data_IF_139426693439
#
_entry.id   IF_139426693439
#
_cell.length_a   1.000
_cell.length_b   1.000
_cell.length_c   1.000
_cell.angle_alpha   90.00
_cell.angle_beta   90.00
_cell.angle_gamma   90.00
#
_symmetry.space_group_name_H-M   'P 1'
#
loop_
_entity.id
_entity.type
_entity.pdbx_description
1 polymer ?
#
# COMPACT_ATOMS: atom_id res chain seq x y z
N UNK A 1 -27.63 -0.43 11.73
CA UNK A 1 -26.21 -0.27 11.22
C UNK A 1 -25.69 0.79 9.95
N UNK A 2 -26.84 0.21 8.82
CA UNK A 2 -26.48 1.42 7.65
C UNK A 2 -26.86 2.73 8.49
N UNK A 3 -28.19 3.13 9.30
CA UNK A 3 -28.44 3.88 9.70
C UNK A 3 -27.46 5.01 10.85
N UNK A 4 -27.11 3.89 11.48
CA UNK A 4 -25.81 4.31 12.56
C UNK A 4 -24.95 4.87 12.03
N UNK A 5 -24.46 4.31 10.27
CA UNK A 5 -23.58 4.50 10.13
C UNK A 5 -23.62 6.00 9.14
N UNK A 6 -24.92 6.24 8.51
CA UNK A 6 -25.11 7.06 7.38
C UNK A 6 -24.33 8.47 7.80
N UNK A 7 -24.48 9.02 9.12
CA UNK A 7 -24.74 10.64 9.49
C UNK A 7 -22.69 10.54 9.58
N UNK A 8 -21.98 9.55 9.55
CA UNK A 8 -20.44 9.36 10.03
C UNK A 8 -19.92 8.87 8.38
N UNK A 9 -20.57 8.92 7.48
CA UNK A 9 -19.84 8.22 6.30
C UNK A 9 -19.58 9.75 5.29
N UNK A 10 -17.99 9.57 4.44
CA UNK A 10 -17.86 10.90 4.14
C UNK A 10 -18.93 10.85 2.65
N UNK A 11 -19.22 12.31 2.30
CA UNK A 11 -19.81 12.38 1.43
C UNK A 11 -19.72 11.54 -0.05
N UNK A 12 -18.87 11.01 -0.61
CA UNK A 12 -18.34 10.16 -1.58
C UNK A 12 -18.66 9.12 -1.21
N UNK A 13 -19.18 8.11 -0.30
CA UNK A 13 -19.51 6.96 0.48
C UNK A 13 -20.75 6.88 0.57
N UNK A 14 -21.79 8.05 0.61
CA UNK A 14 -23.20 7.97 1.22
C UNK A 14 -23.84 7.19 0.65
N UNK A 15 -23.84 6.59 -0.58
CA UNK A 15 -24.42 5.56 -1.30
C UNK A 15 -24.26 4.15 -1.36
N UNK A 16 -23.10 4.28 -0.21
CA UNK A 16 -22.27 2.75 -0.22
C UNK A 16 -22.99 2.52 1.53
N UNK A 17 -23.55 1.08 1.22
CA UNK A 17 -24.03 0.27 2.13
C UNK A 17 -23.97 -0.58 2.69
N UNK A 18 -23.47 -1.29 4.41
CA UNK A 18 -23.36 -2.49 4.78
C UNK A 18 -24.71 -3.30 4.25
N UNK A 19 -23.34 -4.69 3.62
CA UNK A 19 -24.74 -6.07 3.02
C UNK A 19 -25.41 -6.68 4.69
N UNK A 20 -26.94 -5.93 4.06
CA UNK A 20 -27.72 -6.76 5.38
C UNK A 20 -27.77 -8.33 4.89
N UNK A 21 -27.41 -8.48 3.91
CA UNK A 21 -27.56 -10.50 3.72
C UNK A 21 -26.46 -11.47 4.31
N UNK A 22 -25.49 -10.30 5.22
CA UNK A 22 -24.13 -11.24 6.04
C UNK A 22 -24.84 -11.75 7.28
N UNK A 23 -24.74 -12.53 7.81
CA UNK A 23 -25.29 -12.72 9.54
C UNK A 23 -23.69 -12.68 10.04
N UNK A 24 -22.63 -12.91 9.90
CA UNK A 24 -21.45 -12.88 10.37
C UNK A 24 -20.43 -11.50 10.09
N UNK A 25 -20.65 -10.80 11.29
CA UNK A 25 -19.23 -9.85 11.27
C UNK A 25 -17.55 -10.55 11.66
N UNK A 26 -16.41 -9.61 11.17
CA UNK A 26 -15.31 -9.62 12.29
C UNK A 26 -15.10 -8.84 12.95
N UNK A 27 -14.99 -9.31 14.08
CA UNK A 27 -14.10 -8.37 15.50
C UNK A 27 -12.88 -8.40 15.51
N UNK A 28 -12.12 -7.07 15.40
CA UNK A 28 -10.88 -6.86 14.93
C UNK A 28 -9.91 -6.45 16.30
N UNK A 29 -8.85 -6.46 16.77
CA UNK A 29 -7.76 -5.30 17.78
C UNK A 29 -8.24 -3.82 17.15
N UNK A 30 -8.13 -3.02 18.28
CA UNK A 30 -8.59 -1.74 17.78
C UNK A 30 -7.28 -1.17 17.63
N UNK A 31 -6.42 -0.46 16.57
CA UNK A 31 -5.17 -0.10 16.73
C UNK A 31 -5.23 1.24 17.50
N UNK A 32 -5.97 1.59 17.53
CA UNK A 32 -6.31 3.40 18.14
C UNK A 32 -6.03 3.25 19.86
N UNK A 33 -6.32 2.36 20.43
CA UNK A 33 -6.45 2.21 21.81
C UNK A 33 -4.55 2.57 22.57
N UNK A 34 -4.58 2.73 23.40
CA UNK A 34 -3.55 2.40 24.56
C UNK A 34 -2.62 1.22 24.51
N UNK A 35 -1.63 1.16 24.18
CA UNK A 35 -0.69 0.08 24.32
C UNK A 35 -0.54 -0.52 25.88
N UNK A 36 -0.78 0.12 26.55
CA UNK A 36 -0.99 -0.23 27.75
C UNK A 36 -2.48 -0.30 28.49
N UNK A 37 -2.68 -1.42 29.76
CA UNK A 37 -4.12 -1.47 29.93
C UNK A 37 -4.19 -0.08 30.78
N UNK A 38 -3.35 0.13 31.54
CA UNK A 38 -3.78 1.84 32.14
C UNK A 38 -2.37 2.43 31.80
N UNK A 39 -2.78 3.05 31.03
CA UNK A 39 -1.85 4.37 30.59
C UNK A 39 -1.15 5.11 31.70
N UNK A 40 0.43 5.58 31.62
CA UNK A 40 0.37 6.77 32.63
C UNK A 40 -0.21 8.37 32.45
N UNK A 41 -0.39 8.91 33.79
CA UNK A 41 -0.85 10.11 32.94
C UNK A 41 -0.32 10.99 31.87
N UNK A 42 -0.73 11.80 31.42
CA UNK A 42 -0.33 12.41 30.32
C UNK A 42 0.31 11.52 29.13
N UNK A 43 -0.06 10.23 28.91
CA UNK A 43 0.64 9.15 27.95
C UNK A 43 -0.40 9.10 26.67
N UNK A 44 -0.33 9.80 25.41
CA UNK A 44 -0.92 9.68 24.48
C UNK A 44 -0.82 8.62 23.49
N UNK A 45 -1.50 8.36 22.98
CA UNK A 45 -1.46 7.16 21.56
C UNK A 45 -1.60 7.44 20.18
N UNK A 46 -0.63 7.46 19.63
CA UNK A 46 -0.68 7.96 18.69
C UNK A 46 -0.63 7.02 17.56
N UNK A 47 -1.50 6.91 16.68
CA UNK A 47 -1.57 5.89 15.28
C UNK A 47 -1.42 6.45 13.96
N UNK A 48 -0.66 6.15 13.84
CA UNK A 48 -0.50 6.31 11.67
C UNK A 48 -0.96 5.19 11.01
N UNK A 49 -1.63 5.33 10.16
CA UNK A 49 -2.02 4.70 9.07
C UNK A 49 -1.47 4.50 7.80
N UNK A 50 -0.73 3.87 7.38
CA UNK A 50 0.35 4.55 5.93
C UNK A 50 -0.24 3.28 4.55
N UNK A 51 -0.52 3.86 3.78
CA UNK A 51 -0.98 2.67 2.56
C UNK A 51 0.48 3.15 1.63
N UNK A 52 0.63 2.12 1.70
CA UNK A 52 2.52 2.43 1.09
C UNK A 52 2.36 2.03 -0.43
N UNK A 53 1.26 1.74 -0.95
CA UNK A 53 1.65 1.31 -2.61
C UNK A 53 2.06 0.47 -3.08
N UNK A 54 3.22 0.68 -4.57
CA UNK A 54 3.49 -0.43 -5.30
C UNK A 54 4.88 0.17 -5.17
N UNK A 55 5.55 -1.07 -4.27
CA UNK A 55 6.82 -0.82 -3.81
C UNK A 55 8.38 -0.92 -4.78
N UNK A 56 7.80 -1.65 -5.95
CA UNK A 56 8.37 -2.16 -7.16
C UNK A 56 8.21 -1.31 -8.53
N UNK A 57 9.13 -1.01 -9.43
CA UNK A 57 8.85 -0.91 -11.03
C UNK A 57 9.09 -2.58 -11.70
N UNK A 58 8.03 -2.78 -12.51
CA UNK A 58 7.87 -4.13 -13.61
C UNK A 58 9.20 -4.18 -14.33
N UNK A 59 9.74 -5.49 -14.49
CA UNK A 59 10.95 -6.05 -14.98
C UNK A 59 10.11 -6.57 -16.01
N UNK A 60 8.66 -7.19 -16.51
CA UNK A 60 7.90 -7.68 -17.16
C UNK A 60 8.53 -7.53 -18.44
N UNK A 61 9.07 -8.59 -19.26
CA UNK A 61 10.01 -8.57 -21.15
C UNK A 61 8.16 -8.42 -21.71
N UNK A 62 7.07 -8.35 -20.85
CA UNK A 62 5.83 -8.66 -22.02
C UNK A 62 5.39 -7.33 -21.87
N UNK A 63 6.14 -5.98 -21.39
CA UNK A 63 5.85 -4.74 -21.82
C UNK A 63 6.26 -4.35 -22.81
N UNK A 64 5.24 -3.41 -23.87
CA UNK A 64 5.57 -3.16 -25.13
C UNK A 64 6.24 -2.02 -24.80
N UNK A 65 6.93 -1.67 -26.33
CA UNK A 65 7.46 -0.40 -25.94
C UNK A 65 7.44 1.14 -26.11
N UNK A 66 5.50 0.76 -26.47
CA UNK A 66 5.14 2.28 -26.03
C UNK A 66 5.16 2.48 -24.47
N UNK A 67 4.87 1.62 -23.51
CA UNK A 67 4.03 1.29 -22.16
C UNK A 67 5.72 1.11 -21.25
N UNK A 68 7.00 1.09 -22.32
CA UNK A 68 8.25 1.73 -21.43
C UNK A 68 8.48 2.37 -20.29
N UNK A 69 8.25 3.59 -20.14
CA UNK A 69 7.74 4.63 -18.89
C UNK A 69 7.50 3.59 -17.56
N UNK A 70 6.87 2.37 -17.90
CA UNK A 70 6.30 1.68 -16.38
C UNK A 70 7.63 1.00 -16.09
N UNK A 71 9.27 1.06 -16.50
CA UNK A 71 10.35 0.39 -15.94
C UNK A 71 10.97 1.52 -15.58
N UNK A 72 10.44 2.55 -15.74
CA UNK A 72 11.36 3.86 -15.03
C UNK A 72 10.74 4.94 -13.97
N UNK A 73 9.54 4.84 -14.18
CA UNK A 73 8.55 5.75 -13.59
C UNK A 73 7.66 4.49 -12.90
N UNK A 74 7.30 4.91 -11.38
CA UNK A 74 6.30 3.91 -10.60
C UNK A 74 4.84 4.41 -10.72
N UNK A 75 3.96 3.64 -11.07
CA UNK A 75 2.74 3.46 -10.97
C UNK A 75 1.90 4.62 -10.17
N UNK A 76 2.55 4.65 -8.68
CA UNK A 76 2.17 6.28 -8.10
C UNK A 76 2.13 7.24 -8.51
N UNK A 77 3.33 7.34 -9.14
CA UNK A 77 3.91 8.74 -9.72
C UNK A 77 3.02 9.15 -11.11
N UNK A 78 2.72 8.30 -11.58
CA UNK A 78 2.13 8.70 -13.19
C UNK A 78 1.14 8.98 -12.74
N UNK A 79 0.52 7.94 -11.68
CA UNK A 79 -1.47 7.97 -11.12
C UNK A 79 -1.99 9.46 -10.98
N UNK A 80 -0.85 9.97 -10.16
CA UNK A 80 -1.20 11.56 -9.79
C UNK A 80 -1.52 12.36 -10.98
N UNK A 81 -1.13 12.07 -12.43
CA UNK A 81 -1.21 13.26 -13.14
C UNK A 81 -3.15 12.85 -13.42
N UNK A 82 -3.43 11.51 -13.50
CA UNK A 82 -4.92 10.86 -13.87
C UNK A 82 -5.61 11.27 -12.54
N UNK A 83 -5.30 11.14 -11.29
CA UNK A 83 -6.23 11.45 -10.12
C UNK A 83 -6.28 13.06 -9.69
N UNK A 84 -5.46 14.08 -10.06
CA UNK A 84 -4.99 15.49 -9.17
C UNK A 84 -4.48 16.44 -10.23
N UNK A 85 -5.15 16.89 -10.10
CA UNK A 85 -4.40 18.71 -10.79
C UNK A 85 -3.02 18.99 -10.91
N UNK A 86 -2.90 19.73 -11.20
CA UNK A 86 -1.13 20.15 -11.14
C UNK A 86 -0.68 20.72 -9.88
N UNK A 87 -2.00 21.48 -9.40
CA UNK A 87 -1.62 21.89 -7.93
C UNK A 87 -1.51 20.96 -6.45
N UNK A 88 -1.96 19.54 -6.84
CA UNK A 88 -2.60 19.10 -6.05
C UNK A 88 -2.16 17.41 -5.87
N UNK A 89 -1.16 17.45 -6.49
CA UNK A 89 0.05 16.14 -6.56
C UNK A 89 0.60 16.06 -5.64
N UNK A 90 1.12 15.17 -4.86
CA UNK A 90 2.09 14.69 -4.40
C UNK A 90 2.92 14.40 -4.78
N UNK A 91 4.23 14.74 -4.02
CA UNK A 91 5.87 14.59 -4.22
C UNK A 91 6.11 12.99 -3.68
N UNK A 92 5.27 12.27 -3.13
CA UNK A 92 5.24 11.43 -2.24
C UNK A 92 5.99 10.13 -3.51
N UNK A 93 6.89 9.22 -3.34
CA UNK A 93 6.81 8.43 -4.23
C UNK A 93 7.40 6.75 -3.47
N UNK A 94 6.49 6.17 -3.67
CA UNK A 94 6.45 4.31 -2.76
C UNK A 94 8.19 4.12 -2.46
N UNK A 95 8.71 4.07 -3.53
CA UNK A 95 10.08 3.50 -3.77
C UNK A 95 10.89 4.35 -2.92
N UNK A 96 10.49 5.24 -2.51
CA UNK A 96 11.91 5.88 -1.59
C UNK A 96 11.26 5.84 -0.40
N UNK A 97 10.11 5.20 0.48
CA UNK A 97 9.65 4.66 1.44
C UNK A 97 9.81 2.69 1.37
N UNK A 98 10.23 2.32 0.13
CA UNK A 98 10.30 1.24 -0.19
C UNK A 98 12.07 0.58 0.17
N UNK A 99 13.01 2.28 -0.28
CA UNK A 99 14.09 2.39 -0.42
C UNK A 99 15.38 1.51 0.54
N UNK A 100 14.59 0.67 1.99
CA UNK A 100 15.55 0.53 2.59
C UNK A 100 16.49 1.85 3.37
N UNK A 101 16.46 2.99 2.99
CA UNK A 101 17.32 4.00 3.54
C UNK A 101 16.52 5.16 4.32
N UNK A 102 17.07 5.32 5.20
CA UNK A 102 16.94 5.91 6.09
C UNK A 102 16.51 7.46 5.63
N UNK A 103 17.40 8.08 5.17
CA UNK A 103 16.91 9.16 4.02
C UNK A 103 15.89 9.59 3.24
N UNK A 104 15.67 8.76 2.75
CA UNK A 104 14.83 8.49 1.76
C UNK A 104 13.01 7.87 2.18
N UNK A 105 13.84 7.12 3.20
CA UNK A 105 11.84 6.81 4.34
C UNK A 105 11.08 8.04 4.61
N UNK A 106 12.29 8.97 5.44
CA UNK A 106 12.21 10.30 6.06
C UNK A 106 11.30 10.94 4.99
N UNK A 107 12.28 11.14 3.79
CA UNK A 107 11.66 12.10 2.66
C UNK A 107 10.14 11.76 2.46
N UNK A 108 10.05 10.46 2.28
CA UNK A 108 8.58 9.53 1.74
C UNK A 108 8.01 10.39 2.92
N UNK A 109 8.02 10.22 4.46
CA UNK A 109 6.96 10.62 4.95
C UNK A 109 6.95 11.54 4.69
N UNK A 110 7.69 12.65 4.94
CA UNK A 110 7.48 14.46 4.70
C UNK A 110 6.80 15.04 3.43
N UNK A 111 6.97 14.19 2.36
CA UNK A 111 5.91 14.32 1.57
C UNK A 111 4.31 13.43 1.40
N UNK A 112 4.41 12.36 2.60
CA UNK A 112 3.13 12.20 2.55
C UNK A 112 2.31 13.07 3.51
N UNK A 113 3.33 13.86 4.63
CA UNK A 113 2.77 14.57 5.47
C UNK A 113 2.19 16.05 5.18
N UNK A 114 2.70 16.66 3.87
CA UNK A 114 2.68 17.59 2.60
C UNK A 114 1.18 17.66 2.27
N UNK A 115 1.10 15.54 1.61
CA UNK A 115 -0.27 15.88 0.49
C UNK A 115 -0.66 14.82 0.92
N UNK A 116 -1.11 14.59 2.30
CA UNK A 116 -1.52 13.29 3.07
C UNK A 116 -2.72 12.59 1.30
N UNK A 117 -3.54 12.98 1.26
CA UNK A 117 -4.65 12.67 -0.21
C UNK A 117 -5.15 11.06 1.07
N UNK A 118 -5.23 9.65 0.66
CA UNK A 118 -5.78 9.05 1.34
C UNK A 118 -4.61 7.78 1.55
N UNK A 119 -3.13 8.48 1.79
CA UNK A 119 -2.07 7.73 1.72
C UNK A 119 -1.71 7.80 3.40
N UNK A 120 -1.86 8.30 4.23
CA UNK A 120 -1.43 8.88 5.59
C UNK A 120 -2.65 9.21 6.18
N UNK A 121 -3.18 8.55 7.30
CA UNK A 121 -4.15 9.10 8.70
C UNK A 121 -3.36 8.98 9.67
N UNK A 122 -3.34 9.89 10.57
CA UNK A 122 -2.90 10.00 12.26
C UNK A 122 -4.17 9.91 12.90
N UNK A 123 -4.26 9.09 14.03
CA UNK A 123 -5.37 9.61 15.22
C UNK A 123 -4.31 9.91 16.74
N UNK A 124 -5.10 10.23 17.28
CA UNK A 124 -4.41 10.62 18.79
C UNK A 124 -5.52 10.43 19.49
N UNK A 125 -5.31 9.45 20.53
CA UNK A 125 -5.99 8.36 21.11
C UNK A 125 -7.79 8.42 20.58
N UNK A 126 -7.60 7.63 19.46
CA UNK A 126 -8.50 7.59 18.88
C UNK A 126 -9.56 8.50 17.88
N UNK A 127 -9.16 9.71 17.90
CA UNK A 127 -9.31 10.97 16.95
C UNK A 127 -8.66 11.06 16.03
N UNK A 128 -9.07 10.95 14.97
CA UNK A 128 -8.82 11.45 13.69
C UNK A 128 -8.17 13.06 13.45
N UNK A 129 -6.90 13.39 13.29
CA UNK A 129 -6.66 14.86 12.74
C UNK A 129 -6.74 15.40 11.04
N UNK A 130 -6.93 16.21 11.18
CA UNK A 130 -6.93 16.81 10.07
C UNK A 130 -6.00 16.74 8.80
N UNK A 131 -4.75 16.87 9.34
CA UNK A 131 -3.40 16.98 8.49
C UNK A 131 -2.47 16.36 9.47
N UNK A 132 -1.31 15.58 9.24
CA UNK A 132 -0.11 14.99 10.11
C UNK A 132 0.72 16.18 10.64
N UNK A 133 0.71 17.38 9.92
CA UNK A 133 1.53 18.41 10.25
C UNK A 133 0.99 19.24 11.32
N UNK A 134 -0.63 18.91 11.30
CA UNK A 134 -1.23 19.96 12.49
C UNK A 134 -1.04 18.81 13.72
N UNK A 135 -0.36 17.62 13.70
CA UNK A 135 -0.27 16.59 15.08
C UNK A 135 0.52 17.76 16.20
N UNK A 136 -0.36 17.94 17.37
CA UNK A 136 0.55 18.36 18.26
C UNK A 136 -0.32 17.89 19.66
N UNK A 137 0.61 17.89 21.08
CA UNK A 137 0.15 17.52 22.05
C UNK A 137 0.77 18.56 22.98
N UNK A 138 -0.96 18.88 23.49
CA UNK A 138 -0.51 20.21 24.99
C UNK A 138 0.62 21.97 24.19
N UNK A 139 0.20 21.48 23.23
CA UNK A 139 0.91 22.52 21.73
C UNK A 139 2.06 22.51 21.27
N UNK A 140 2.29 20.98 21.76
CA UNK A 140 3.73 21.10 21.16
C UNK A 140 3.74 20.25 19.86
N UNK A 141 4.72 20.47 18.59
CA UNK A 141 4.15 20.02 17.32
C UNK A 141 4.78 19.56 17.18
N UNK A 142 4.83 17.72 16.65
CA UNK A 142 5.03 16.36 17.28
C UNK A 142 5.33 15.52 16.20
N UNK A 143 4.97 15.93 14.76
CA UNK A 143 5.46 15.67 13.59
C UNK A 143 6.78 15.52 12.74
N UNK A 144 7.87 16.04 13.37
CA UNK A 144 9.32 16.46 13.25
C UNK A 144 10.00 14.93 13.81
N UNK A 145 9.69 15.04 15.07
CA UNK A 145 9.94 13.74 15.74
C UNK A 145 9.46 12.69 15.44
N UNK A 146 8.46 12.44 15.40
CA UNK A 146 7.29 10.97 15.04
C UNK A 146 7.53 10.81 13.72
N UNK A 147 8.04 11.11 12.92
CA UNK A 147 8.65 10.64 11.58
C UNK A 147 9.74 9.82 11.61
N UNK A 148 10.47 10.51 12.48
CA UNK A 148 12.01 9.83 12.52
C UNK A 148 11.56 8.35 13.30
N UNK A 149 10.96 8.51 14.28
CA UNK A 149 10.66 7.41 15.11
C UNK A 149 9.97 6.44 13.66
N UNK A 150 8.33 7.01 13.38
CA UNK A 150 8.20 5.93 12.62
C UNK A 150 9.39 5.25 11.19
N UNK A 151 10.38 5.89 10.44
CA UNK A 151 11.38 5.69 10.04
C UNK A 151 12.25 4.73 10.66
N UNK A 152 12.25 4.60 11.99
CA UNK A 152 12.77 3.19 12.70
C UNK A 152 12.42 2.48 12.73
N UNK A 153 11.08 2.42 13.15
CA UNK A 153 9.71 1.36 13.24
C UNK A 153 10.28 0.51 11.97
N UNK A 154 9.87 1.18 10.36
CA UNK A 154 9.78 0.81 9.36
C UNK A 154 10.84 0.23 8.73
N UNK A 155 12.19 0.24 8.93
CA UNK A 155 13.34 -0.21 9.12
C UNK A 155 13.83 -1.72 9.39
N UNK A 156 13.33 -1.06 11.39
CA UNK A 156 13.45 -2.31 11.51
C UNK A 156 12.76 -3.05 11.71
N UNK A 157 11.52 -3.34 11.20
CA UNK A 157 10.84 -4.46 10.82
C UNK A 157 10.59 -5.16 9.80
N UNK A 158 11.54 -4.52 8.62
CA UNK A 158 11.76 -5.12 7.43
C UNK A 158 10.34 -5.13 6.72
N UNK A 159 9.91 -4.52 7.24
CA UNK A 159 7.96 -5.26 6.70
C UNK A 159 7.82 -4.41 5.35
N UNK A 160 8.01 -3.32 4.70
CA UNK A 160 8.49 -3.05 3.12
C UNK A 160 9.11 -3.89 2.49
N UNK A 161 10.43 -4.38 2.86
CA UNK A 161 11.30 -5.30 2.38
C UNK A 161 10.41 -6.72 1.90
N UNK A 162 9.81 -7.21 2.88
CA UNK A 162 9.03 -8.33 2.51
C UNK A 162 7.93 -7.91 1.63
N UNK A 163 7.25 -7.01 1.71
CA UNK A 163 5.97 -6.42 0.90
C UNK A 163 6.13 -6.34 -0.47
N UNK A 164 7.80 -5.52 -0.68
CA UNK A 164 7.80 -4.87 -1.70
C UNK A 164 8.35 -6.38 -2.75
N UNK A 165 9.17 -7.39 -2.03
CA UNK A 165 9.55 -8.87 -2.42
C UNK A 165 8.08 -9.66 -2.52
N UNK A 166 7.16 -9.69 -2.36
CA UNK A 166 5.60 -10.56 -2.47
C UNK A 166 5.08 -9.68 -3.48
N UNK A 167 4.96 -8.03 -3.39
CA UNK A 167 4.26 -7.72 -4.43
C UNK A 167 5.08 -7.78 -5.68
N UNK A 168 6.09 -7.92 -6.03
CA UNK A 168 7.25 -8.24 -7.33
C UNK A 168 7.22 -9.48 -7.96
N UNK A 169 6.77 -10.84 -6.90
CA UNK A 169 7.23 -11.88 -7.08
C UNK A 169 5.74 -12.24 -7.74
N UNK A 170 4.68 -12.19 -7.15
CA UNK A 170 3.43 -12.47 -7.28
C UNK A 170 2.68 -11.50 -8.69
N UNK A 171 3.53 -10.63 -9.16
CA UNK A 171 3.35 -9.86 -10.38
C UNK A 171 4.38 -9.48 -11.02
N UNK A 172 5.18 -11.01 -11.79
CA UNK A 172 6.01 -10.53 -12.58
C UNK A 172 6.06 -11.06 -14.03
N UNK A 173 4.70 -10.64 -14.45
CA UNK A 173 4.23 -10.02 -15.71
C UNK A 173 3.52 -9.10 -16.10
N UNK A 174 3.13 -8.17 -15.04
CA UNK A 174 2.74 -6.96 -15.27
C UNK A 174 1.28 -7.33 -15.97
N UNK A 175 0.13 -6.37 -15.59
CA UNK A 175 -1.30 -6.28 -16.42
C UNK A 175 -1.18 -6.85 -17.47
N UNK A 176 -0.05 -6.09 -18.45
CA UNK A 176 -0.39 -6.59 -19.58
C UNK A 176 0.08 -8.16 -20.27
N UNK A 177 0.94 -8.51 -19.62
CA UNK A 177 1.64 -10.10 -19.68
C UNK A 177 0.69 -11.04 -19.18
N UNK A 178 -0.15 -10.85 -17.71
CA UNK A 178 -1.09 -11.60 -17.07
C UNK A 178 -2.58 -11.50 -17.83
N UNK A 179 -3.32 -10.61 -18.37
CA UNK A 179 -4.36 -10.38 -19.00
C UNK A 179 -4.65 -11.12 -20.24
N UNK A 180 -3.69 -11.91 -20.84
CA UNK A 180 -3.90 -12.92 -22.12
C UNK A 180 -4.00 -14.18 -21.61
N UNK A 181 -3.43 -13.98 -20.31
CA UNK A 181 -3.34 -15.63 -19.17
C UNK A 181 -5.06 -15.44 -19.34
N UNK A 182 -5.37 -14.61 -18.26
CA UNK A 182 -6.77 -14.34 -17.93
C UNK A 182 -7.53 -14.70 -19.06
N UNK A 183 -7.99 -14.21 -20.13
CA UNK A 183 -8.63 -14.42 -21.13
C UNK A 183 -8.38 -16.02 -21.99
N UNK A 184 -7.31 -16.22 -21.91
CA UNK A 184 -6.94 -18.28 -21.94
C UNK A 184 -7.33 -18.74 -20.97
N UNK A 185 -7.49 -18.29 -19.94
CA UNK A 185 -8.44 -19.36 -18.60
C UNK A 185 -9.56 -19.24 -18.40
N UNK A 186 -9.89 -18.16 -18.96
CA UNK A 186 -11.45 -17.80 -19.01
C UNK A 186 -12.25 -19.03 -20.42
N UNK A 187 -11.73 -19.08 -21.12
CA UNK A 187 -11.98 -19.79 -22.44
C UNK A 187 -11.63 -21.18 -22.38
N UNK A 188 -10.88 -21.40 -21.58
CA UNK A 188 -11.05 -22.88 -20.93
C UNK A 188 -11.51 -23.44 -20.33
N UNK A 189 -11.99 -22.94 -19.15
CA UNK A 189 -12.79 -23.07 -18.02
C UNK A 189 -12.07 -23.30 -17.08
N UNK A 190 -11.18 -22.86 -16.90
CA UNK A 190 -9.92 -23.18 -16.22
C UNK A 190 -10.50 -22.02 -14.81
N UNK A 191 -10.63 -20.57 -14.93
CA UNK A 191 -11.32 -19.87 -14.47
C UNK A 191 -12.76 -19.47 -15.09
N UNK A 192 -13.87 -19.91 -14.58
CA UNK A 192 -15.09 -19.87 -15.46
C UNK A 192 -15.98 -18.86 -14.56
N UNK A 193 -15.81 -17.61 -14.86
CA UNK A 193 -16.35 -16.41 -14.83
C UNK A 193 -16.72 -16.41 -13.29
N UNK A 194 -16.33 -17.26 -12.46
CA UNK A 194 -16.43 -17.18 -10.90
C UNK A 194 -15.58 -16.85 -10.47
N UNK A 195 -15.90 -15.67 -8.81
CA UNK A 195 -14.96 -15.63 -8.18
C UNK A 195 -14.35 -16.27 -7.41
N UNK A 196 -12.78 -16.24 -7.20
CA UNK A 196 -11.73 -17.18 -6.73
C UNK A 196 -12.45 -17.45 -5.18
N UNK A 197 -12.70 -19.00 -4.97
CA UNK A 197 -13.02 -19.14 -3.62
C UNK A 197 -11.47 -19.08 -2.64
N UNK A 198 -12.38 -19.57 -1.21
CA UNK A 198 -10.81 -19.41 -0.40
C UNK A 198 -9.90 -20.75 -0.75
N UNK A 199 -10.41 -22.03 -1.41
CA UNK A 199 -9.66 -23.07 -1.46
C UNK A 199 -8.80 -22.37 -2.60
N UNK A 200 -9.14 -22.06 -3.43
CA UNK A 200 -7.90 -21.43 -4.87
C UNK A 200 -7.24 -20.15 -4.24
N UNK A 201 -7.38 -19.78 -3.37
CA UNK A 201 -6.47 -18.71 -2.78
C UNK A 201 -5.85 -19.30 -1.99
N UNK A 202 -5.68 -20.58 -1.05
CA UNK A 202 -4.95 -21.61 -0.31
C UNK A 202 -4.14 -22.33 -1.17
N UNK A 203 -4.70 -22.82 -2.02
CA UNK A 203 -3.57 -23.39 -2.91
C UNK A 203 -3.11 -23.16 -3.88
N UNK A 204 -3.14 -21.68 -4.09
CA UNK A 204 -2.27 -20.71 -5.00
C UNK A 204 -1.19 -20.20 -4.04
N UNK A 205 -1.16 -19.91 -2.94
CA UNK A 205 -0.38 -19.49 -2.23
C UNK A 205 0.64 -20.56 -1.72
N UNK A 206 -0.09 -22.05 -1.74
CA UNK A 206 0.96 -22.76 -1.34
C UNK A 206 2.04 -23.59 -2.97
N UNK A 207 1.50 -23.47 -3.71
CA UNK A 207 2.01 -22.85 -5.24
C UNK A 207 2.96 -22.50 -5.04
N UNK A 208 2.88 -21.43 -5.02
CA UNK A 208 3.85 -19.88 -4.60
C UNK A 208 5.20 -20.27 -3.82
N UNK A 209 4.77 -20.70 -2.67
CA UNK A 209 5.59 -21.05 -1.55
C UNK A 209 6.67 -22.18 -2.16
N UNK A 210 5.77 -23.25 -2.80
CA UNK A 210 6.58 -24.58 -3.46
C UNK A 210 7.54 -24.16 -4.27
N UNK A 211 7.09 -23.45 -5.34
CA UNK A 211 7.95 -22.92 -6.64
C UNK A 211 9.07 -22.01 -6.17
N UNK A 212 9.17 -21.49 -5.32
CA UNK A 212 10.24 -20.69 -4.88
C UNK A 212 10.18 -19.39 -4.89
N UNK A 213 8.79 -18.91 -5.00
CA UNK A 213 8.45 -17.53 -5.30
C UNK A 213 8.80 -16.57 -4.04
N UNK A 214 9.25 -16.90 -2.95
CA UNK A 214 10.47 -16.22 -1.89
C UNK A 214 11.93 -16.41 -2.02
N UNK A 215 12.07 -17.43 -3.40
CA UNK A 215 13.81 -17.56 -2.99
C UNK A 215 14.60 -16.40 -4.36
N UNK A 216 15.19 -15.58 -4.33
CA UNK A 216 16.28 -15.25 -5.20
C UNK A 216 16.77 -15.86 -6.22
N UNK A 217 16.40 -17.22 -6.34
CA UNK A 217 17.71 -18.21 -7.32
C UNK A 217 17.84 -17.74 -8.84
N UNK A 218 19.04 -16.75 -8.66
CA UNK A 218 19.58 -16.59 -10.30
C UNK A 218 19.86 -17.72 -11.50
N UNK A 219 18.83 -19.08 -10.76
CA UNK A 219 19.13 -19.80 -11.91
C UNK A 219 17.79 -19.36 -13.19
N UNK A 220 18.21 -19.01 -14.35
CA UNK A 220 17.64 -18.34 -15.67
C UNK A 220 16.51 -19.36 -15.91
N UNK A 221 15.66 -20.51 -14.97
CA UNK A 221 14.46 -20.86 -15.83
C UNK A 221 13.44 -20.15 -15.38
N UNK A 222 12.72 -19.74 -16.18
CA UNK A 222 11.62 -18.73 -16.21
C UNK A 222 10.54 -19.54 -15.33
N UNK A 223 10.25 -18.96 -14.59
CA UNK A 223 8.99 -19.71 -14.02
C UNK A 223 7.54 -20.50 -14.78
N UNK A 224 7.45 -21.95 -15.06
CA UNK A 224 6.43 -21.67 -16.01
C UNK A 224 5.19 -21.61 -15.62
N UNK A 225 4.37 -20.61 -15.39
CA UNK A 225 3.05 -20.19 -14.57
C UNK A 225 1.63 -20.77 -15.40
N UNK A 226 1.19 -21.90 -15.04
CA UNK A 226 -0.17 -21.62 -15.37
C UNK A 226 -0.98 -20.47 -15.51
N UNK A 227 -1.88 -20.65 -16.53
CA UNK A 227 -2.40 -19.28 -16.25
C UNK A 227 -3.61 -18.90 -15.38
N UNK A 228 -3.63 -19.92 -14.61
CA UNK A 228 -5.07 -19.90 -13.62
C UNK A 228 -3.82 -19.33 -12.38
N UNK A 229 -3.28 -19.76 -12.29
CA UNK A 229 -1.65 -19.63 -11.16
C UNK A 229 -1.21 -17.57 -11.38
N UNK A 230 -0.98 -17.57 -12.48
CA UNK A 230 -0.55 -16.40 -12.92
C UNK A 230 -1.61 -15.02 -12.59
N UNK A 231 -3.37 -15.54 -12.30
CA UNK A 231 -4.12 -14.75 -12.87
C UNK A 231 -4.25 -14.39 -11.33
N UNK A 232 -4.42 -15.72 -10.41
CA UNK A 232 -4.12 -15.56 -9.16
C UNK A 232 -3.34 -15.01 -8.25
N UNK A 233 -2.08 -15.34 -8.28
CA UNK A 233 -0.86 -14.28 -7.72
C UNK A 233 -0.93 -13.42 -8.34
N UNK A 234 -1.40 -12.49 -9.18
CA UNK A 234 -1.24 -11.14 -9.81
C UNK A 234 -2.72 -10.52 -8.89
N UNK A 235 -3.71 -10.71 -8.84
CA UNK A 235 -4.89 -10.53 -7.88
C UNK A 235 -4.00 -10.83 -6.88
N UNK A 236 -3.28 -11.52 -5.80
CA UNK A 236 -2.88 -11.41 -4.77
C UNK A 236 -2.04 -10.62 -4.53
N UNK A 237 -1.02 -10.16 -5.35
CA UNK A 237 -0.39 -8.80 -5.46
C UNK A 237 -1.29 -7.66 -5.46
N UNK A 238 -1.94 -7.44 -5.79
CA UNK A 238 -2.87 -6.39 -6.22
C UNK A 238 -3.67 -6.10 -4.99
N UNK A 239 -3.74 -7.10 -4.00
CA UNK A 239 -4.30 -6.90 -2.62
C UNK A 239 -2.88 -6.41 -1.49
N UNK A 240 -1.70 -6.82 -1.71
CA UNK A 240 -0.55 -6.37 -1.37
C UNK A 240 -0.38 -5.05 -1.84
N UNK A 241 -0.53 -4.67 -2.73
CA UNK A 241 -0.35 -2.91 -3.34
C UNK A 241 -1.50 -1.95 -2.76
N UNK A 242 -2.57 -2.73 -2.34
CA UNK A 242 -3.34 -1.74 -1.62
C UNK A 242 -3.43 -1.79 -0.24
N UNK A 243 -2.77 -2.83 0.72
CA UNK A 243 -2.92 -2.92 2.07
C UNK A 243 -2.81 -1.36 3.00
N UNK A 244 -3.04 -1.42 4.23
CA UNK A 244 -2.64 -0.47 4.84
C UNK A 244 -1.61 -1.07 5.86
N UNK A 245 -1.12 -0.10 6.58
CA UNK A 245 0.02 -0.32 7.79
C UNK A 245 0.04 0.67 8.80
N UNK A 246 -0.45 -0.20 10.19
CA UNK A 246 -1.15 0.68 10.94
C UNK A 246 -0.04 0.55 12.16
N UNK A 247 0.82 1.97 12.63
CA UNK A 247 1.81 1.94 13.77
C UNK A 247 1.13 2.66 14.56
N UNK A 248 0.72 2.23 16.15
CA UNK A 248 0.87 2.84 16.75
C UNK A 248 2.03 3.13 18.03
N UNK A 249 1.93 3.99 18.62
CA UNK A 249 3.10 4.56 19.72
C UNK A 249 2.64 5.28 20.86
N UNK A 250 3.35 5.49 21.92
CA UNK A 250 2.87 6.23 22.89
C UNK A 250 3.58 7.50 22.98
N UNK A 251 3.38 8.58 23.41
CA UNK A 251 3.90 9.71 23.39
C UNK A 251 3.56 10.58 24.57
N UNK A 252 4.32 11.10 25.50
CA UNK A 252 4.29 12.19 26.49
C UNK A 252 4.55 13.63 25.89
N UNK A 253 3.66 14.07 25.91
CA UNK A 253 3.81 15.99 25.83
C UNK A 253 5.22 16.24 26.26
N UNK A 254 5.53 16.39 27.15
CA UNK A 254 6.94 16.79 27.69
C UNK A 254 8.15 16.16 27.80
N UNK A 255 8.43 14.76 26.56
CA UNK A 255 9.31 14.05 25.97
C UNK A 255 10.12 14.89 25.08
N UNK A 256 9.95 16.04 24.57
CA UNK A 256 10.90 16.63 23.25
C UNK A 256 10.88 17.46 23.60
N UNK A 257 11.88 17.87 25.29
CA UNK A 257 12.49 19.11 25.08
C UNK A 257 14.00 18.61 26.08
N UNK A 258 14.25 17.26 25.98
CA UNK A 258 14.95 16.26 26.69
C UNK A 258 16.15 15.48 25.35
N UNK A 259 17.12 16.30 24.72
CA UNK A 259 17.87 15.30 23.49
C UNK A 259 18.68 14.21 24.14
N UNK A 260 17.97 13.34 24.49
CA UNK A 260 18.80 11.65 24.55
C UNK A 260 19.00 11.43 23.62
N UNK A 261 20.56 11.52 23.46
CA UNK A 261 21.41 10.61 22.45
C UNK A 261 21.53 9.37 22.09
N UNK A 262 20.46 8.83 22.80
CA UNK A 262 19.77 7.06 22.56
C UNK A 262 18.63 7.26 21.24
N UNK A 263 18.99 6.66 20.39
CA UNK A 263 18.60 5.94 19.12
C UNK A 263 17.60 4.72 19.73
N UNK A 264 17.04 4.79 20.79
CA UNK A 264 16.11 3.28 21.06
C UNK A 264 14.72 3.96 20.22
N UNK A 265 14.33 2.61 19.56
CA UNK A 265 13.08 2.21 18.92
C UNK A 265 11.76 2.26 20.24
N UNK A 266 10.65 3.21 20.20
CA UNK A 266 9.63 3.11 21.74
C UNK A 266 9.08 2.04 21.63
N UNK A 267 8.42 1.70 22.49
CA UNK A 267 7.34 0.27 22.32
C UNK A 267 6.31 0.70 22.00
N UNK A 268 6.02 -0.15 20.51
CA UNK A 268 4.83 -0.11 19.26
C UNK A 268 4.01 -1.30 19.48
N UNK A 269 3.02 -1.08 18.33
CA UNK A 269 2.54 -2.56 18.06
C UNK A 269 2.17 -1.98 16.49
N UNK A 270 2.29 -2.58 15.50
CA UNK A 270 1.99 -2.96 14.19
C UNK A 270 1.10 -3.64 13.71
N UNK A 271 0.17 -3.25 12.95
CA UNK A 271 -0.91 -4.07 12.38
C UNK A 271 -0.70 -3.89 10.76
N UNK A 272 -0.67 -4.97 9.62
CA UNK A 272 -1.67 -4.80 8.25
C UNK A 272 -2.94 -5.15 7.95
N UNK A 273 -3.58 -4.19 7.43
CA UNK A 273 -5.70 -4.09 7.55
C UNK A 273 -5.54 -4.06 5.76
N UNK A 274 -6.74 -3.87 5.02
CA UNK A 274 -7.41 -3.68 4.15
C UNK A 274 -6.75 -4.97 3.24
N UNK A 275 -6.75 -6.52 4.02
CA UNK A 275 -5.98 -7.61 3.12
C UNK A 275 -7.42 -8.28 2.33
N UNK A 276 -8.15 -7.71 2.04
CA UNK A 276 -9.61 -8.33 1.64
C UNK A 276 -8.77 -8.62 -0.14
N UNK A 277 -9.71 -10.18 -0.49
CA UNK A 277 -9.23 -10.34 -2.05
C UNK A 277 -9.57 -9.70 -2.82
N UNK A 278 -8.92 -9.39 -3.78
CA UNK A 278 -9.44 -8.98 -4.99
C UNK A 278 -10.13 -9.95 -6.03
N UNK A 279 -11.68 -8.99 -7.07
CA UNK A 279 -12.33 -9.87 -7.49
C UNK A 279 -11.57 -10.11 -8.84
N UNK A 280 -12.02 -11.17 -9.56
CA UNK A 280 -11.56 -11.56 -10.46
C UNK A 280 -12.55 -10.68 -11.45
N UNK A 281 -13.32 -10.37 -11.55
CA UNK A 281 -14.44 -9.65 -12.24
C UNK A 281 -13.88 -8.12 -12.85
N UNK A 282 -12.47 -7.59 -11.71
CA UNK A 282 -12.12 -6.42 -11.97
C UNK A 282 -10.73 -6.48 -12.97
N UNK A 283 -10.31 -7.81 -13.50
CA UNK A 283 -9.43 -7.74 -14.37
C UNK A 283 -9.07 -6.69 -15.51
N UNK A 284 -10.32 -6.77 -16.54
CA UNK A 284 -10.39 -5.93 -17.20
C UNK A 284 -10.62 -4.29 -16.78
N UNK A 285 -11.35 -4.31 -16.07
CA UNK A 285 -11.05 -2.69 -15.28
C UNK A 285 -9.66 -2.45 -14.50
N UNK A 286 -8.69 -3.33 -14.30
CA UNK A 286 -7.25 -2.98 -13.58
C UNK A 286 -6.56 -2.75 -15.34
N UNK A 287 -6.49 -3.27 -16.19
CA UNK A 287 -6.37 -3.43 -17.52
C UNK A 287 -6.17 -1.98 -17.91
N UNK A 288 -8.21 -1.98 -18.39
CA UNK A 288 -8.25 -0.32 -18.63
C UNK A 288 -7.34 0.83 -17.73
N UNK A 289 -7.71 0.51 -16.87
CA UNK A 289 -7.06 2.14 -15.71
C UNK A 289 -5.74 1.90 -15.99
N UNK A 290 -4.72 0.89 -16.45
CA UNK A 290 -3.46 1.31 -16.42
C UNK A 290 -3.16 1.78 -17.98
N UNK A 291 -3.92 1.57 -18.58
CA UNK A 291 -3.71 2.12 -20.18
C UNK A 291 -3.28 3.62 -19.75
N UNK A 292 -5.04 4.19 -19.29
CA UNK A 292 -5.24 5.30 -18.87
C UNK A 292 -4.20 5.82 -18.34
N UNK A 293 -3.82 5.44 -17.18
CA UNK A 293 -2.59 6.09 -16.47
C UNK A 293 -1.19 6.57 -17.15
N UNK A 294 -0.86 5.68 -18.03
CA UNK A 294 0.19 5.49 -18.60
C UNK A 294 -0.04 6.56 -19.76
N UNK A 295 -0.82 6.34 -20.77
CA UNK A 295 -1.48 7.58 -21.01
C UNK A 295 -1.73 8.68 -21.02
N UNK A 296 -2.09 9.00 -19.57
CA UNK A 296 -2.03 10.82 -19.32
C UNK A 296 -0.77 10.78 -18.80
N UNK A 297 -0.20 9.99 -18.48
CA UNK A 297 1.61 10.50 -18.10
C UNK A 297 2.40 10.76 -19.31
N UNK A 298 2.19 10.16 -20.66
CA UNK A 298 3.25 10.33 -21.70
C UNK A 298 2.51 11.37 -22.23
N UNK A 299 1.06 11.74 -21.78
CA UNK A 299 0.76 12.93 -22.82
C UNK A 299 1.12 14.22 -21.93
N UNK A 300 1.25 13.96 -20.76
CA UNK A 300 1.79 15.36 -19.60
C UNK A 300 3.72 15.19 -19.96
N UNK A 301 4.36 14.24 -20.30
CA UNK A 301 5.71 14.27 -20.82
C UNK A 301 6.28 13.18 -21.71
N UNK A 302 5.70 13.87 -22.80
CA UNK A 302 5.68 13.66 -23.83
C UNK A 302 7.58 13.16 -24.48
N UNK A 303 8.14 13.95 -23.91
CA UNK A 303 9.74 13.56 -23.93
C UNK A 303 10.40 12.86 -22.92
N UNK A 304 10.80 11.57 -23.22
CA UNK A 304 11.68 10.94 -22.87
C UNK A 304 12.88 11.59 -21.70
N UNK A 305 13.55 12.24 -22.09
CA UNK A 305 14.82 13.07 -21.17
C UNK A 305 13.83 13.40 -20.02
N UNK A 306 12.66 14.23 -19.74
CA UNK A 306 12.17 14.88 -19.33
C UNK A 306 11.21 13.97 -17.96
N UNK A 307 10.75 13.03 -18.70
CA UNK A 307 10.47 12.46 -17.32
C UNK A 307 11.25 11.70 -16.28
N UNK A 308 9.74 11.81 -15.30
CA UNK A 308 10.47 11.14 -13.78
C UNK A 308 11.48 9.78 -14.08
N UNK A 309 12.31 9.78 -13.44
CA UNK A 309 13.45 8.73 -12.89
C UNK A 309 12.72 7.83 -11.60
N UNK A 310 12.19 7.04 -11.70
CA UNK A 310 12.03 6.71 -9.98
C UNK A 310 13.60 5.67 -9.69
N UNK A 311 13.43 5.81 -8.60
CA UNK A 311 14.57 4.80 -8.00
C UNK A 311 14.39 3.94 -6.80
N UNK A 312 14.50 2.81 -7.54
CA UNK A 312 14.28 1.09 -6.28
C UNK A 312 15.21 1.41 -4.88
#
# INVERSE_FOLDING_TARGET
INELAAEARPAHRADTQIDLRQQVGVLMPNMLTSLAPTPALGMHTITVEIKPKWGFLTQSQLISDENSVKRRVCRYCMHQYTKHDVDNRSAFCPLDLFSNSYTRVVHALDCLALSPQNNIRVFVDGQLISAPLLLSLEGVPLWDELKHTLARIILAERILIKLKHLQRSLDPLDIEGVFPKYQRAIESGALADEEPTLDDWINTAAEFRRSGGLCDHGSGSERRLDDKQAVLEFLLSTVLKDISIMIAVEQMASQSAGRSTAVEIPEYRIAIVDTEPKKLSKMQAYLERYQQIVSNYLRSHPDPETQKQCQE
#
